data_IF_611613574106
#
_entry.id   IF_611613574106
#
_cell.length_a   1.000
_cell.length_b   1.000
_cell.length_c   1.000
_cell.angle_alpha   90.00
_cell.angle_beta   90.00
_cell.angle_gamma   90.00
#
_symmetry.space_group_name_H-M   'P 1'
#
loop_
_entity.id
_entity.type
_entity.pdbx_description
1 polymer ?
#
# COMPACT_ATOMS: atom_id res chain seq x y z
N UNK A 1 29.14 12.10 0.58
CA UNK A 1 29.75 12.56 1.65
C UNK A 1 28.99 12.69 2.41
N UNK A 2 29.41 12.29 3.64
CA UNK A 2 28.35 12.44 5.75
C UNK A 2 27.82 14.31 5.66
N UNK A 3 29.21 14.78 5.16
CA UNK A 3 28.49 16.32 5.31
C UNK A 3 27.75 16.96 4.69
N UNK A 4 27.24 16.35 2.89
CA UNK A 4 26.40 16.86 2.34
C UNK A 4 25.22 16.15 3.02
N UNK A 5 25.17 14.94 3.72
CA UNK A 5 23.74 14.42 3.80
C UNK A 5 23.66 15.12 4.87
N UNK A 6 24.30 16.03 5.99
CA UNK A 6 23.91 17.00 6.92
C UNK A 6 23.22 17.99 6.57
N UNK A 7 24.41 18.61 5.21
CA UNK A 7 23.99 19.69 4.55
C UNK A 7 22.14 19.41 4.02
N UNK A 8 22.22 18.93 3.47
CA UNK A 8 20.53 18.26 3.21
C UNK A 8 19.32 18.01 4.09
N UNK A 9 19.92 17.62 5.13
CA UNK A 9 19.27 17.50 6.11
C UNK A 9 18.74 18.85 6.92
N UNK A 10 19.59 20.04 7.21
CA UNK A 10 19.74 21.01 7.79
C UNK A 10 19.11 21.88 6.96
N UNK A 11 19.21 21.87 5.53
CA UNK A 11 18.53 22.69 4.91
C UNK A 11 17.08 22.56 4.24
N UNK A 12 16.80 21.39 4.15
CA UNK A 12 15.48 21.07 4.37
C UNK A 12 14.60 21.19 5.78
N UNK A 13 14.90 21.30 6.72
CA UNK A 13 14.64 21.65 8.76
C UNK A 13 14.14 22.70 8.26
N UNK A 14 15.50 24.10 8.03
CA UNK A 14 15.56 25.41 7.27
C UNK A 14 13.96 26.01 7.02
N UNK A 15 13.83 25.61 5.72
CA UNK A 15 12.48 25.73 4.73
C UNK A 15 11.48 24.94 5.19
N UNK A 16 11.17 24.41 6.63
CA UNK A 16 9.98 24.30 7.39
C UNK A 16 9.76 25.08 8.33
N UNK A 17 10.60 25.86 8.52
CA UNK A 17 10.75 26.75 9.49
C UNK A 17 9.38 28.17 9.19
N UNK A 18 8.91 29.08 10.57
CA UNK A 18 7.99 29.80 10.24
C UNK A 18 6.32 29.35 9.04
N UNK A 19 5.78 28.24 9.36
CA UNK A 19 5.11 28.02 8.63
C UNK A 19 3.44 28.87 8.69
N UNK A 20 3.29 29.24 7.58
CA UNK A 20 1.96 29.92 7.16
C UNK A 20 0.78 29.25 7.51
N UNK A 21 -0.45 29.70 7.98
CA UNK A 21 -1.45 28.92 7.36
C UNK A 21 -2.44 29.77 5.79
N UNK A 22 -2.27 28.57 5.58
CA UNK A 22 -3.09 28.61 3.95
C UNK A 22 -4.85 28.37 4.15
N UNK A 23 -5.61 28.89 3.16
CA UNK A 23 -7.30 28.81 3.20
C UNK A 23 -7.15 27.54 2.75
N UNK A 24 -8.34 26.44 3.23
CA UNK A 24 -8.42 25.87 2.46
C UNK A 24 -9.06 25.77 0.61
N UNK A 25 -8.58 24.96 -0.17
CA UNK A 25 -8.69 25.64 -1.38
C UNK A 25 -8.95 24.03 -2.25
N UNK A 26 -9.62 24.23 -3.37
CA UNK A 26 -9.59 22.57 -4.09
C UNK A 26 -8.11 23.48 -5.28
N UNK A 27 -7.11 22.46 -5.61
CA UNK A 27 -6.11 23.14 -5.86
C UNK A 27 -4.89 21.75 -6.47
N UNK A 28 -4.65 21.51 -7.03
CA UNK A 28 -3.62 20.92 -8.25
C UNK A 28 -2.13 20.78 -6.50
N UNK A 29 -2.37 19.54 -6.54
CA UNK A 29 -1.35 19.04 -5.05
C UNK A 29 0.47 18.27 -6.05
N UNK A 30 1.47 18.73 -5.58
CA UNK A 30 2.57 17.91 -6.04
C UNK A 30 3.00 17.33 -4.44
N UNK A 31 3.26 16.06 -4.52
CA UNK A 31 3.71 15.14 -2.91
C UNK A 31 5.34 15.14 -3.49
N UNK A 32 6.19 15.20 -2.84
CA UNK A 32 7.58 14.46 -2.48
C UNK A 32 7.27 13.13 -2.38
N UNK A 33 8.75 12.70 -3.48
CA UNK A 33 7.97 11.00 -3.69
C UNK A 33 8.10 10.18 -2.25
N UNK A 34 8.59 10.64 -1.27
CA UNK A 34 8.71 10.33 0.35
C UNK A 34 7.00 10.29 0.79
N UNK A 35 6.28 11.07 0.35
CA UNK A 35 5.28 11.51 1.04
C UNK A 35 4.00 10.74 -0.27
N UNK A 36 4.28 11.03 -1.42
CA UNK A 36 3.53 10.27 -2.37
C UNK A 36 3.71 8.63 -1.96
N UNK A 37 4.21 8.23 -1.56
CA UNK A 37 4.54 6.81 -1.65
C UNK A 37 3.75 6.06 -0.12
N UNK A 38 2.67 7.61 0.64
CA UNK A 38 1.88 7.35 1.69
C UNK A 38 0.78 6.71 1.41
N UNK A 39 0.07 7.32 -0.16
CA UNK A 39 -1.02 7.20 -1.01
C UNK A 39 -1.16 5.56 -0.89
N UNK A 40 -0.35 5.46 -1.51
CA UNK A 40 -0.22 3.66 -1.62
C UNK A 40 -0.43 2.69 -0.69
N UNK A 41 0.62 3.36 0.30
CA UNK A 41 0.16 2.89 1.75
C UNK A 41 -0.91 3.14 1.97
N UNK A 42 -1.81 4.13 2.31
CA UNK A 42 -3.18 4.16 2.66
C UNK A 42 -4.41 3.00 1.66
N UNK A 43 -3.96 3.04 0.44
CA UNK A 43 -4.38 2.03 -0.14
C UNK A 43 -4.76 0.78 0.11
N UNK A 44 -3.36 0.08 0.68
CA UNK A 44 -3.10 -1.11 1.07
C UNK A 44 -4.13 -1.52 2.44
N UNK A 45 -3.99 -0.60 3.13
CA UNK A 45 -5.05 -0.74 3.97
C UNK A 45 -6.20 -0.42 3.99
N UNK A 46 -6.74 0.19 2.99
CA UNK A 46 -7.94 0.36 2.98
C UNK A 46 -8.21 -1.40 1.93
N UNK A 47 -7.81 -1.76 0.84
CA UNK A 47 -7.91 -2.92 0.85
C UNK A 47 -7.27 -4.08 1.52
N UNK A 48 -7.22 -4.26 2.72
CA UNK A 48 -6.45 -5.03 3.73
C UNK A 48 -8.15 -6.05 3.77
N UNK A 49 -7.63 -7.08 3.56
CA UNK A 49 -8.85 -8.34 3.61
C UNK A 49 -8.86 -8.57 5.10
N UNK A 50 -8.40 -8.14 6.12
CA UNK A 50 -8.71 -8.24 7.51
C UNK A 50 -9.97 -7.25 8.26
N UNK A 51 -9.69 -5.75 7.53
CA UNK A 51 -10.59 -4.87 7.15
C UNK A 51 -12.04 -5.25 6.61
N UNK A 52 -12.00 -5.44 5.34
CA UNK A 52 -12.94 -5.90 4.77
C UNK A 52 -13.81 -7.02 5.43
N UNK A 53 -13.05 -7.76 5.75
CA UNK A 53 -13.68 -8.80 6.56
C UNK A 53 -14.27 -8.20 7.51
N UNK A 54 -14.21 -6.91 8.49
CA UNK A 54 -15.08 -6.61 9.52
C UNK A 54 -15.63 -5.42 9.03
N UNK A 55 -16.33 -5.34 7.44
CA UNK A 55 -16.95 -4.29 6.95
C UNK A 55 -16.30 -2.65 7.32
N UNK A 56 -15.13 -2.62 7.88
CA UNK A 56 -14.54 -1.31 8.41
C UNK A 56 -13.72 -0.28 7.21
N UNK A 57 -13.73 -0.84 5.72
CA UNK A 57 -13.31 -0.59 4.94
C UNK A 57 -14.23 0.58 4.37
N UNK A 58 -14.00 1.73 3.51
CA UNK A 58 -14.61 2.27 2.33
C UNK A 58 -14.60 1.64 1.08
N UNK A 59 -13.70 1.16 1.21
CA UNK A 59 -13.37 0.30 -0.10
C UNK A 59 -14.40 -1.17 -0.42
N UNK A 60 -15.33 -1.60 0.42
CA UNK A 60 -15.96 -2.86 1.03
C UNK A 60 -16.54 -3.22 -0.38
N UNK A 61 -17.11 -2.40 -1.05
CA UNK A 61 -18.00 -2.61 -1.98
C UNK A 61 -17.76 -1.64 -3.42
N UNK A 62 -16.12 -1.87 -3.38
CA UNK A 62 -15.51 -1.07 -4.51
C UNK A 62 -15.21 -2.07 -5.93
N UNK A 63 -14.86 -3.54 -5.43
CA UNK A 63 -14.25 -4.45 -6.07
C UNK A 63 -14.82 -4.20 -7.46
N UNK A 64 -14.38 -4.15 -8.72
CA UNK A 64 -14.58 -3.98 -9.98
C UNK A 64 -15.00 -2.63 -10.80
N UNK A 65 -14.72 -1.81 -9.54
CA UNK A 65 -15.37 -0.46 -9.37
C UNK A 65 -13.79 0.66 -9.98
N UNK A 66 -13.93 1.77 -10.88
CA UNK A 66 -13.11 2.86 -10.62
C UNK A 66 -13.08 3.45 -9.68
N UNK A 67 -11.58 3.60 -8.65
CA UNK A 67 -11.56 4.26 -7.73
C UNK A 67 -10.10 5.18 -8.02
N UNK A 68 -9.59 4.88 -9.02
CA UNK A 68 -8.59 6.01 -8.95
C UNK A 68 -8.92 6.52 -10.84
N UNK A 69 -8.14 7.44 -11.31
CA UNK A 69 -8.24 7.81 -12.58
C UNK A 69 -7.40 6.55 -13.81
N UNK A 70 -8.10 6.39 -14.98
CA UNK A 70 -8.21 5.27 -15.94
C UNK A 70 -6.65 4.76 -15.86
N UNK A 71 -5.49 5.91 -15.94
CA UNK A 71 -4.47 5.83 -16.27
C UNK A 71 -3.49 5.27 -15.29
N UNK A 72 -4.16 4.98 -14.08
CA UNK A 72 -3.67 4.41 -12.82
C UNK A 72 -3.62 2.68 -13.01
N UNK A 73 -1.84 2.95 -12.79
CA UNK A 73 -1.81 1.28 -12.16
C UNK A 73 -1.12 1.02 -11.48
N UNK A 74 -1.50 0.13 -10.50
CA UNK A 74 -0.70 -0.58 -9.12
C UNK A 74 -0.86 -1.93 -8.90
N UNK A 75 0.79 -2.45 -9.11
CA UNK A 75 0.83 -3.84 -9.06
C UNK A 75 1.86 -4.09 -7.80
N UNK A 76 1.39 -5.24 -7.41
CA UNK A 76 2.02 -5.67 -6.02
C UNK A 76 2.79 -6.80 -6.51
N UNK A 77 4.18 -6.80 -6.68
CA UNK A 77 5.28 -7.47 -7.27
C UNK A 77 5.85 -8.08 -5.94
N UNK A 78 5.78 -9.52 -5.35
CA UNK A 78 6.28 -10.12 -4.58
C UNK A 78 8.05 -10.71 -5.14
N UNK A 79 8.18 -10.69 -6.56
CA UNK A 79 9.16 -11.31 -6.84
C UNK A 79 10.25 -10.00 -7.01
N UNK A 80 9.71 -8.90 -7.10
CA UNK A 80 10.73 -7.67 -8.02
C UNK A 80 12.14 -8.47 -6.88
N UNK A 81 13.44 -8.29 -8.12
CA UNK A 81 14.60 -8.22 -7.32
C UNK A 81 15.13 -7.35 -7.02
N UNK A 82 15.95 -7.57 -5.72
CA UNK A 82 16.55 -6.20 -4.84
C UNK A 82 14.65 -5.70 -4.47
N UNK A 83 13.61 -5.89 -4.12
CA UNK A 83 12.60 -5.98 -2.95
C UNK A 83 12.80 -5.96 -1.63
N UNK A 84 12.42 -4.84 -1.14
CA UNK A 84 12.88 -5.39 0.37
C UNK A 84 11.55 -5.89 0.95
N UNK A 85 10.65 -6.23 0.34
CA UNK A 85 9.76 -7.47 0.57
C UNK A 85 9.42 -8.34 -0.21
N UNK A 86 10.15 -8.57 -0.85
CA UNK A 86 10.09 -9.82 -2.24
C UNK A 86 10.72 -10.91 -1.36
N UNK A 87 9.45 -12.13 -1.40
CA UNK A 87 9.45 -13.34 -1.23
C UNK A 87 9.13 -14.50 -2.09
N UNK A 88 9.49 -15.96 -2.07
CA UNK A 88 8.78 -16.67 -2.90
C UNK A 88 7.81 -17.56 -2.67
N UNK A 89 7.48 -17.11 -1.23
CA UNK A 89 5.85 -17.47 -0.37
C UNK A 89 5.05 -16.86 0.96
N UNK A 90 4.02 -16.72 1.13
CA UNK A 90 4.01 -15.82 2.34
C UNK A 90 3.99 -16.20 3.56
N UNK A 91 3.63 -15.95 4.74
CA UNK A 91 4.34 -15.89 5.80
C UNK A 91 3.52 -17.41 6.78
N UNK A 92 1.96 -18.11 5.60
CA UNK A 92 1.58 -19.06 5.86
C UNK A 92 1.89 -20.24 5.32
N UNK A 93 3.00 -19.66 4.34
CA UNK A 93 3.40 -21.11 3.09
C UNK A 93 2.68 -21.03 1.44
N UNK A 94 1.77 -20.17 1.69
CA UNK A 94 1.14 -19.82 0.80
C UNK A 94 1.81 -19.18 -0.66
N UNK A 95 1.88 -19.30 -2.01
CA UNK A 95 2.30 -19.07 -3.23
C UNK A 95 2.07 -17.91 -3.37
N UNK A 96 2.93 -16.85 -3.64
CA UNK A 96 2.20 -15.38 -3.84
C UNK A 96 2.58 -15.02 -5.00
N UNK A 97 1.95 -14.18 -6.00
CA UNK A 97 1.96 -14.08 -7.41
C UNK A 97 1.86 -12.23 -7.81
N UNK A 98 2.52 -11.77 -8.77
CA UNK A 98 2.71 -10.64 -9.27
C UNK A 98 0.80 -10.34 -9.47
N UNK A 99 0.75 -9.51 -8.98
CA UNK A 99 -0.62 -8.91 -9.37
C UNK A 99 -1.34 -6.85 -9.28
N UNK A 100 -2.18 -7.10 -10.23
CA UNK A 100 -2.53 -5.57 -10.29
C UNK A 100 -3.46 -5.23 -9.05
N UNK A 101 -2.99 -4.34 -7.98
CA UNK A 101 -4.50 -4.50 -7.40
C UNK A 101 -5.17 -3.37 -7.84
N UNK A 102 -4.80 -2.34 -8.65
CA UNK A 102 -5.33 -1.24 -9.72
C UNK A 102 -5.00 -1.56 -10.49
N UNK A 103 -5.72 -1.86 -11.96
CA UNK A 103 -5.58 -1.60 -13.30
C UNK A 103 -6.78 -1.21 -14.02
N UNK A 104 -6.13 -0.02 -14.82
CA UNK A 104 -6.71 1.30 -15.18
C UNK A 104 -7.89 2.18 -14.24
N UNK A 105 -6.84 2.32 -13.27
CA UNK A 105 -7.95 2.87 -12.44
C UNK A 105 -8.91 1.89 -11.46
N UNK A 106 -9.14 0.67 -11.76
CA UNK A 106 -10.48 -0.12 -11.42
C UNK A 106 -9.64 -1.01 -10.06
N UNK A 107 -10.23 -0.92 -9.44
CA UNK A 107 -9.80 -2.11 -7.85
C UNK A 107 -10.38 -3.94 -8.74
N UNK A 108 -9.28 -4.58 -8.49
CA UNK A 108 -9.35 -5.38 -9.27
C UNK A 108 -9.16 -6.89 -8.10
N UNK A 109 -8.81 -6.60 -6.54
CA UNK A 109 -8.30 -7.37 -5.71
C UNK A 109 -7.98 -6.52 -4.61
N UNK A 110 -8.81 -7.31 -3.09
CA UNK A 110 -7.76 -7.08 -2.30
C UNK A 110 -6.77 -7.95 -1.72
N UNK A 111 -6.13 -7.76 -0.73
CA UNK A 111 -4.66 -8.51 -0.36
C UNK A 111 -5.45 -9.71 0.72
N UNK A 112 -5.15 -10.43 0.80
CA UNK A 112 -5.92 -11.57 1.49
C UNK A 112 -4.90 -12.49 2.22
N UNK A 113 -4.72 -12.75 3.80
CA UNK A 113 -4.25 -14.42 4.38
C UNK A 113 -5.29 -15.31 4.13
N UNK A 114 -5.02 -16.32 4.91
CA UNK A 114 -5.81 -17.40 4.90
C UNK A 114 -6.98 -17.10 5.45
N UNK A 115 -7.04 -16.55 7.00
CA UNK A 115 -8.11 -16.09 7.94
C UNK A 115 -8.93 -15.09 7.08
N UNK A 116 -8.58 -13.78 6.36
CA UNK A 116 -9.45 -13.58 5.85
C UNK A 116 -10.19 -13.78 4.59
N UNK A 117 -9.40 -14.45 3.61
CA UNK A 117 -9.75 -15.13 2.49
C UNK A 117 -11.37 -16.33 3.07
N UNK A 118 -10.92 -17.40 4.21
CA UNK A 118 -12.28 -17.77 4.67
C UNK A 118 -12.93 -17.35 5.31
N UNK A 119 -12.95 -16.12 5.68
CA UNK A 119 -14.31 -15.30 5.89
C UNK A 119 -14.91 -14.39 5.34
N UNK A 120 -14.45 -14.32 3.83
CA UNK A 120 -14.57 -13.81 2.94
C UNK A 120 -15.52 -15.03 1.69
N UNK A 121 -14.91 -16.47 1.70
CA UNK A 121 -15.91 -16.80 1.11
C UNK A 121 -14.40 -17.37 0.06
N UNK A 122 -13.65 -16.15 -0.12
CA UNK A 122 -12.26 -16.27 -1.28
C UNK A 122 -11.20 -17.17 -0.86
N UNK A 123 -10.43 -17.21 -2.04
CA UNK A 123 -9.09 -17.95 -1.96
C UNK A 123 -8.17 -16.80 -1.52
N UNK A 124 -6.91 -17.05 -0.70
CA UNK A 124 -5.86 -16.38 -0.33
C UNK A 124 -5.21 -15.83 -1.61
N UNK A 125 -5.15 -14.34 -1.10
CA UNK A 125 -3.64 -14.02 -2.40
C UNK A 125 -2.03 -14.31 -2.11
N UNK A 126 -1.75 -14.96 -0.94
CA UNK A 126 -0.48 -15.04 -0.57
C UNK A 126 0.27 -13.94 0.03
N UNK A 127 -0.69 -12.93 0.50
CA UNK A 127 0.15 -11.84 0.69
C UNK A 127 0.17 -11.73 2.49
N UNK A 128 -0.04 -12.98 3.21
CA UNK A 128 0.42 -13.18 4.22
C UNK A 128 1.99 -12.40 5.41
N UNK A 129 1.79 -11.58 6.49
CA UNK A 129 2.69 -11.46 7.42
C UNK A 129 2.93 -11.26 8.42
N UNK A 130 3.84 -11.76 9.29
CA UNK A 130 3.86 -11.89 10.54
C UNK A 130 4.77 -10.95 11.11
N UNK A 131 4.41 -10.46 12.44
CA UNK A 131 6.34 -10.32 13.03
C UNK A 131 6.63 -11.24 14.11
N UNK A 132 7.75 -11.28 14.64
CA UNK A 132 7.85 -12.52 15.79
C UNK A 132 6.72 -12.45 17.05
N UNK A 133 6.19 -13.67 17.09
CA UNK A 133 4.88 -13.73 18.24
C UNK A 133 3.53 -12.87 17.82
N UNK A 134 3.18 -12.13 16.62
CA UNK A 134 2.09 -12.19 16.32
C UNK A 134 1.75 -13.00 15.24
N UNK A 135 0.16 -13.19 15.43
CA UNK A 135 -0.57 -13.62 14.10
C UNK A 135 -0.41 -13.06 12.64
N UNK A 136 -0.61 -13.92 11.70
CA UNK A 136 -0.35 -13.62 10.39
C UNK A 136 -1.60 -12.10 10.02
N UNK A 137 -1.04 -11.40 9.10
CA UNK A 137 -2.08 -10.68 8.89
C UNK A 137 -2.01 -9.98 6.96
N UNK A 138 -2.51 -9.83 6.43
CA UNK A 138 -2.42 -9.22 5.05
C UNK A 138 -1.47 -7.99 5.05
N UNK A 139 -0.34 -8.32 4.45
CA UNK A 139 -0.18 -6.72 3.99
C UNK A 139 0.57 -7.12 2.11
N UNK A 140 0.26 -5.79 1.88
CA UNK A 140 1.41 -5.87 0.60
C UNK A 140 2.81 -6.54 0.25
N UNK A 141 3.37 -7.05 -0.55
CA UNK A 141 5.12 -6.56 -0.69
C UNK A 141 5.85 -5.75 -1.09
N UNK A 142 5.61 -5.14 -2.44
CA UNK A 142 6.40 -4.30 -3.14
C UNK A 142 5.73 -3.86 -4.21
N UNK A 143 4.30 -2.68 -3.71
CA UNK A 143 3.50 -2.04 -4.64
C UNK A 143 3.82 -1.22 -5.22
N UNK A 144 3.99 -0.72 -6.48
CA UNK A 144 4.38 -0.43 -7.97
C UNK A 144 3.76 0.65 -8.52
#
# INVERSE_FOLDING_TARGET
DPVDIGKKAAEKTLRRLNPRKVKSAHVPVILDPRVSASIVGHLSGAINGSGIARGTSFLLDAMGSEVFAPHINIIDDPHRKRGLRSKPFDAEGVANQKRHLIENGVLKTWIMDLRSARQLGLKSTGNASRGAGSLPGPSTTNPI
#
